data_IF_867305079701
#
_entry.id   IF_867305079701
#
_cell.length_a   1.000
_cell.length_b   1.000
_cell.length_c   1.000
_cell.angle_alpha   90.00
_cell.angle_beta   90.00
_cell.angle_gamma   90.00
#
_symmetry.space_group_name_H-M   'P 1'
#
loop_
_entity.id
_entity.type
_entity.pdbx_description
1 polymer ?
#
# COMPACT_ATOMS: atom_id res chain seq x y z
N UNK A 1 4.00 22.11 -12.50
CA UNK A 1 2.39 21.68 -12.56
C UNK A 1 2.00 20.60 -11.52
N UNK A 2 1.21 21.15 -10.68
CA UNK A 2 0.38 20.86 -9.45
C UNK A 2 -0.52 19.59 -10.40
N UNK A 3 -0.41 18.34 -9.81
CA UNK A 3 -0.95 16.85 -10.35
C UNK A 3 -2.87 16.95 -9.91
N UNK A 4 -3.44 16.75 -10.49
CA UNK A 4 -4.81 17.20 -10.00
C UNK A 4 -5.40 15.54 -9.46
N UNK A 5 -6.65 15.22 -8.90
CA UNK A 5 -6.86 13.67 -8.17
C UNK A 5 -7.36 13.42 -9.55
N UNK A 6 -8.04 13.93 -10.13
CA UNK A 6 -8.76 13.13 -11.09
C UNK A 6 -7.36 12.81 -12.89
N UNK A 7 -6.22 13.21 -12.71
CA UNK A 7 -5.25 12.93 -13.81
C UNK A 7 -3.87 13.59 -13.19
N UNK A 8 -3.48 12.30 -13.14
CA UNK A 8 -1.81 12.33 -12.56
C UNK A 8 -1.16 11.75 -13.34
N UNK A 9 0.28 11.92 -13.11
CA UNK A 9 1.22 11.06 -14.02
C UNK A 9 2.44 10.60 -12.59
N UNK A 10 2.66 9.39 -12.92
CA UNK A 10 3.86 9.03 -11.99
C UNK A 10 4.72 8.64 -13.19
N UNK A 11 6.50 8.62 -12.74
CA UNK A 11 7.11 8.28 -13.18
C UNK A 11 8.04 6.82 -13.25
N UNK A 12 8.20 6.11 -13.92
CA UNK A 12 9.00 4.93 -13.71
C UNK A 12 10.38 4.47 -13.67
N UNK A 13 11.24 4.24 -13.33
CA UNK A 13 12.45 3.94 -13.90
C UNK A 13 13.00 2.84 -12.87
N UNK A 14 14.14 2.06 -12.87
CA UNK A 14 14.87 1.15 -12.26
C UNK A 14 14.08 0.50 -11.11
N UNK A 15 12.74 0.47 -11.18
CA UNK A 15 12.46 -0.59 -10.32
C UNK A 15 11.29 0.70 -8.93
N UNK A 16 11.82 1.49 -9.32
CA UNK A 16 11.03 2.86 -8.73
C UNK A 16 9.95 3.18 -9.66
N UNK A 17 8.95 4.10 -8.78
CA UNK A 17 8.27 4.74 -8.71
C UNK A 17 8.51 6.54 -8.09
N UNK A 18 8.40 7.46 -8.86
CA UNK A 18 8.84 8.73 -8.43
C UNK A 18 7.00 9.54 -8.83
N UNK A 19 6.91 10.33 -8.27
CA UNK A 19 5.53 11.06 -7.77
C UNK A 19 5.42 12.00 -6.97
N UNK A 20 5.41 13.87 -7.41
CA UNK A 20 5.44 14.65 -6.65
C UNK A 20 7.50 14.66 -6.52
N UNK A 21 8.34 14.01 -7.12
CA UNK A 21 9.53 14.35 -7.10
C UNK A 21 10.24 13.08 -5.86
N UNK A 22 9.09 12.45 -5.37
CA UNK A 22 9.61 11.44 -4.00
C UNK A 22 9.65 10.26 -4.93
N UNK A 23 10.57 9.41 -4.63
CA UNK A 23 10.98 7.61 -5.60
C UNK A 23 10.56 6.91 -4.03
N UNK A 24 9.81 6.26 -4.79
CA UNK A 24 9.22 4.87 -3.74
C UNK A 24 9.72 3.86 -4.90
N UNK A 25 9.91 2.69 -3.92
CA UNK A 25 10.19 0.46 -4.77
C UNK A 25 8.49 0.91 -5.50
N UNK A 26 8.81 0.26 -6.56
CA UNK A 26 7.33 -0.11 -6.89
C UNK A 26 6.77 -1.17 -6.39
N UNK A 27 5.52 -1.29 -5.76
CA UNK A 27 4.61 -2.13 -5.41
C UNK A 27 4.14 -1.29 -3.98
N UNK A 28 5.05 -0.06 -3.51
CA UNK A 28 5.13 0.42 -2.68
C UNK A 28 3.77 1.02 -2.19
N UNK A 29 2.73 1.41 -3.18
CA UNK A 29 1.24 2.27 -3.33
C UNK A 29 0.49 1.13 -3.11
N UNK A 30 0.63 0.04 -3.89
CA UNK A 30 -0.04 -1.24 -3.49
C UNK A 30 -0.10 -1.60 -1.98
N UNK A 31 1.01 -1.66 -1.33
CA UNK A 31 0.79 -1.96 -0.50
C UNK A 31 0.20 -1.67 0.95
N UNK A 32 0.94 0.20 0.50
CA UNK A 32 0.04 1.13 1.00
C UNK A 32 -1.59 1.12 1.23
N UNK A 33 -2.06 1.20 0.06
CA UNK A 33 -3.72 0.95 0.04
C UNK A 33 -4.21 0.07 0.73
N UNK A 34 -3.58 -1.74 1.09
CA UNK A 34 -4.08 -2.58 2.14
C UNK A 34 -3.62 -1.63 3.31
N UNK A 35 -2.74 -0.85 3.59
CA UNK A 35 -2.74 -0.59 5.30
C UNK A 35 -3.47 0.20 5.61
N UNK A 36 -4.18 1.23 5.27
CA UNK A 36 -4.98 2.71 5.00
C UNK A 36 -6.30 1.92 4.75
N UNK A 37 -6.82 1.13 3.49
CA UNK A 37 -8.09 1.21 3.25
C UNK A 37 -8.97 0.85 4.38
N UNK A 38 -8.84 0.17 5.29
CA UNK A 38 -9.97 -0.12 6.46
C UNK A 38 -9.45 0.35 7.73
N UNK A 39 -8.37 1.52 7.86
CA UNK A 39 -8.47 2.09 9.19
C UNK A 39 -9.19 3.30 9.55
N UNK A 40 -10.04 3.81 8.62
CA UNK A 40 -10.35 5.41 9.14
C UNK A 40 -11.90 5.04 8.12
N UNK A 41 -12.82 4.34 8.38
CA UNK A 41 -14.51 4.32 8.08
C UNK A 41 -14.21 4.61 6.49
N UNK A 42 -13.41 4.63 5.44
CA UNK A 42 -13.18 5.02 4.07
C UNK A 42 -13.98 4.19 3.38
N UNK A 43 -14.15 2.84 3.43
CA UNK A 43 -14.66 1.86 3.00
C UNK A 43 -16.07 2.35 3.27
N UNK A 44 -16.73 2.35 4.03
CA UNK A 44 -18.16 2.23 5.02
C UNK A 44 -18.74 4.24 4.23
N UNK A 45 -17.70 5.21 4.05
CA UNK A 45 -18.23 6.83 3.51
C UNK A 45 -18.53 6.52 2.01
N UNK A 46 -17.52 5.47 1.37
CA UNK A 46 -17.76 5.38 0.06
C UNK A 46 -18.87 4.92 -0.43
N UNK A 47 -19.70 3.79 0.43
CA UNK A 47 -20.81 3.13 0.38
C UNK A 47 -21.60 4.03 0.64
N UNK A 48 -21.98 4.91 1.76
CA UNK A 48 -22.88 6.09 1.72
C UNK A 48 -23.03 6.83 0.55
N UNK A 49 -21.83 7.74 0.30
CA UNK A 49 -21.41 8.38 -1.05
C UNK A 49 -22.60 7.84 -2.43
N UNK A 50 -22.12 6.42 -2.45
CA UNK A 50 -22.90 5.83 -3.75
C UNK A 50 -24.13 5.48 -3.48
N UNK A 51 -24.85 5.68 -2.57
CA UNK A 51 -25.97 5.66 -2.35
C UNK A 51 -26.77 7.21 -2.17
N UNK A 52 -26.18 8.09 -2.06
CA UNK A 52 -26.55 9.53 -2.48
C UNK A 52 -26.18 10.03 -3.69
N UNK A 53 -24.87 9.54 -4.21
CA UNK A 53 -24.86 9.48 -5.67
C UNK A 53 -26.01 9.12 -6.72
N UNK A 54 -26.38 7.67 -6.17
CA UNK A 54 -27.13 7.24 -6.89
C UNK A 54 -28.28 8.32 -6.99
N UNK A 55 -29.11 8.52 -5.82
CA UNK A 55 -30.06 9.36 -5.64
C UNK A 55 -29.98 10.40 -6.78
N UNK A 56 -28.75 11.46 -6.48
CA UNK A 56 -28.97 12.69 -6.80
C UNK A 56 -28.93 12.36 -8.70
N UNK A 57 -27.57 11.38 -9.14
CA UNK A 57 -27.31 11.34 -10.54
C UNK A 57 -29.00 10.85 -11.35
N UNK A 58 -29.86 10.17 -10.51
CA UNK A 58 -31.12 9.39 -11.32
C UNK A 58 -31.86 10.80 -11.09
N UNK A 59 -32.12 11.41 -10.36
CA UNK A 59 -32.34 12.82 -10.49
C UNK A 59 -32.07 13.48 -11.68
N UNK A 60 -30.80 14.08 -11.47
CA UNK A 60 -30.05 15.06 -12.71
C UNK A 60 -30.68 14.23 -13.86
N UNK A 61 -30.39 13.35 -14.28
CA UNK A 61 -30.46 12.48 -15.84
C UNK A 61 -32.10 12.38 -15.94
N UNK A 62 -33.15 12.59 -15.03
CA UNK A 62 -34.50 12.61 -15.35
C UNK A 62 -34.97 13.51 -15.66
N UNK A 63 -34.41 14.62 -15.05
CA UNK A 63 -34.94 15.89 -15.48
C UNK A 63 -35.66 16.81 -13.84
N UNK A 64 -35.32 16.42 -12.83
CA UNK A 64 -35.23 16.44 -11.92
C UNK A 64 -34.48 16.43 -10.74
N UNK A 65 -34.39 18.10 -9.76
CA UNK A 65 -33.99 18.05 -8.89
C UNK A 65 -34.25 18.38 -7.40
N UNK A 66 -33.93 17.01 -5.92
CA UNK A 66 -34.43 18.29 -5.04
C UNK A 66 -33.24 18.92 -4.55
N UNK A 67 -32.90 20.11 -4.18
CA UNK A 67 -32.01 20.69 -3.53
C UNK A 67 -31.04 20.27 -2.49
N UNK A 68 -32.31 19.14 -0.96
CA UNK A 68 -31.30 18.86 -0.12
C UNK A 68 -30.69 17.71 -0.36
N UNK A 69 -31.32 16.40 -1.09
CA UNK A 69 -30.38 15.31 -2.06
C UNK A 69 -29.04 15.96 -2.53
N UNK A 70 -28.81 17.27 -3.27
CA UNK A 70 -28.05 17.52 -3.73
C UNK A 70 -26.94 18.05 -3.25
N UNK A 71 -27.26 18.86 -2.08
CA UNK A 71 -26.67 19.38 -0.78
C UNK A 71 -25.70 17.75 -0.05
N UNK A 72 -26.60 17.28 0.06
CA UNK A 72 -26.21 15.70 0.66
C UNK A 72 -24.70 15.04 -0.36
N UNK A 73 -25.28 14.60 -1.57
CA UNK A 73 -24.28 14.63 -2.21
C UNK A 73 -22.53 15.23 -2.57
N UNK A 74 -23.01 16.26 -2.15
CA UNK A 74 -21.75 17.35 -2.21
C UNK A 74 -21.06 17.50 -0.78
N UNK A 75 -21.54 17.10 0.32
CA UNK A 75 -21.47 17.03 1.80
C UNK A 75 -20.41 15.82 1.61
N UNK A 76 -21.10 14.85 1.62
CA UNK A 76 -20.79 13.30 1.21
C UNK A 76 -18.71 13.27 0.44
N UNK A 77 -18.67 14.03 -0.74
CA UNK A 77 -17.85 14.45 -1.52
C UNK A 77 -16.99 15.61 -0.24
N UNK A 78 -16.96 16.23 0.55
CA UNK A 78 -16.52 16.81 0.83
C UNK A 78 -15.68 15.97 2.23
N UNK A 79 -16.47 15.38 2.60
CA UNK A 79 -16.08 14.30 3.63
C UNK A 79 -14.86 13.80 2.79
N UNK A 80 -15.39 12.74 2.12
CA UNK A 80 -14.26 12.25 1.34
C UNK A 80 -12.91 12.61 1.00
N UNK A 81 -12.71 14.15 0.72
CA UNK A 81 -11.62 14.96 0.25
C UNK A 81 -10.89 15.12 1.35
N UNK A 82 -11.61 14.72 2.89
CA UNK A 82 -10.46 14.80 4.15
C UNK A 82 -10.17 13.42 4.14
N UNK A 83 -10.80 12.21 3.46
CA UNK A 83 -9.87 10.83 3.60
C UNK A 83 -9.23 10.79 3.06
N UNK A 84 -9.14 11.41 1.74
CA UNK A 84 -8.41 10.87 0.76
C UNK A 84 -6.82 10.88 0.56
N UNK A 85 -6.42 12.52 1.54
CA UNK A 85 -4.50 12.81 1.73
C UNK A 85 -4.18 11.30 2.78
N UNK A 86 -5.17 10.78 3.41
CA UNK A 86 -4.44 9.21 3.98
C UNK A 86 -3.97 8.23 3.44
N UNK A 87 -5.02 7.93 1.91
CA UNK A 87 -4.59 6.91 1.13
C UNK A 87 -3.94 7.64 -0.46
N UNK A 88 -2.58 6.96 -0.71
CA UNK A 88 -1.96 7.71 -1.32
C UNK A 88 -1.85 6.97 -2.51
N UNK A 89 -1.09 7.73 -3.98
CA UNK A 89 -0.71 9.00 -3.83
C UNK A 89 -1.48 10.23 -3.39
N UNK A 90 -2.92 10.24 -3.27
CA UNK A 90 -3.61 11.65 -2.73
C UNK A 90 -3.18 12.68 -1.78
N UNK A 91 -2.40 12.42 -1.25
CA UNK A 91 -1.53 13.30 -0.08
C UNK A 91 -0.53 13.89 -0.80
N UNK A 92 0.03 13.80 -2.45
CA UNK A 92 0.86 14.06 -3.44
C UNK A 92 0.39 14.99 -4.13
N UNK A 93 -0.90 15.00 -4.05
CA UNK A 93 -2.10 15.79 -5.12
C UNK A 93 -2.57 17.28 -4.80
N UNK A 94 -3.17 17.76 -5.81
CA UNK A 94 -3.92 18.80 -5.39
C UNK A 94 -5.04 18.86 -4.52
N UNK A 95 -5.44 18.28 -3.15
CA UNK A 95 -6.37 18.22 -3.03
C UNK A 95 -7.52 19.31 -2.64
N UNK A 96 -6.16 20.21 -2.51
CA UNK A 96 -7.34 21.80 -2.01
C UNK A 96 -7.99 22.43 -3.22
N UNK A 97 -7.37 22.68 -4.86
CA UNK A 97 -7.69 22.57 -5.81
C UNK A 97 -9.24 21.95 -6.02
N UNK A 98 -8.82 20.66 -5.95
CA UNK A 98 -10.44 19.98 -5.93
C UNK A 98 -11.12 20.34 -4.77
N UNK A 99 -11.35 20.53 -3.68
CA UNK A 99 -11.99 20.99 -2.68
C UNK A 99 -12.69 22.41 -2.69
N UNK A 100 -11.79 23.34 -3.40
CA UNK A 100 -12.89 24.37 -4.26
C UNK A 100 -13.59 24.16 -5.12
N UNK A 101 -13.15 23.38 -6.03
CA UNK A 101 -13.84 23.30 -7.11
C UNK A 101 -15.70 22.54 -7.09
N UNK A 102 -15.37 21.58 -5.13
CA UNK A 102 -16.72 20.66 -5.13
C UNK A 102 -17.15 21.85 -4.13
N UNK A 103 -16.61 22.96 -3.40
CA UNK A 103 -17.37 23.93 -2.72
C UNK A 103 -18.30 25.17 -3.66
N UNK A 104 -17.85 25.26 -4.92
CA UNK A 104 -18.29 26.25 -6.24
C UNK A 104 -19.63 25.49 -6.39
N UNK A 105 -19.08 23.95 -7.15
CA UNK A 105 -19.93 23.05 -7.46
C UNK A 105 -21.51 23.08 -7.01
N UNK A 106 -21.07 22.68 -5.22
CA UNK A 106 -22.49 22.15 -4.60
C UNK A 106 -22.96 23.55 -3.74
N UNK A 107 -23.55 24.34 -4.39
CA UNK A 107 -24.14 25.24 -3.73
C UNK A 107 -25.62 25.45 -4.12
N UNK A 108 -26.58 26.49 -3.24
CA UNK A 108 -28.05 25.70 -3.72
C UNK A 108 -28.28 26.91 -5.16
N UNK A 109 -27.33 27.89 -5.17
CA UNK A 109 -27.54 28.91 -6.58
C UNK A 109 -26.85 27.69 -7.94
N UNK A 110 -26.48 27.01 -7.58
CA UNK A 110 -26.08 25.73 -8.92
C UNK A 110 -27.33 24.81 -8.73
N UNK A 111 -28.10 24.64 -7.71
CA UNK A 111 -28.70 23.35 -7.53
C UNK A 111 -30.40 24.45 -7.94
N UNK A 112 -30.34 25.65 -7.74
CA UNK A 112 -31.97 26.50 -8.41
C UNK A 112 -31.03 26.57 -9.56
N UNK A 113 -30.33 26.90 -10.10
CA UNK A 113 -29.64 26.93 -11.88
C UNK A 113 -30.50 26.08 -12.37
N UNK A 114 -29.97 24.45 -12.07
CA UNK A 114 -30.02 23.26 -12.78
C UNK A 114 -31.71 22.78 -12.70
N UNK A 115 -32.37 23.65 -11.61
CA UNK A 115 -33.91 23.72 -11.23
C UNK A 115 -34.54 24.50 -12.47
N UNK A 116 -34.19 25.43 -12.52
CA UNK A 116 -34.75 26.66 -13.39
C UNK A 116 -34.44 25.82 -15.27
N UNK A 117 -33.19 25.30 -15.42
CA UNK A 117 -32.30 24.67 -16.24
C UNK A 117 -33.93 23.62 -16.73
N UNK A 118 -33.83 22.29 -16.01
CA UNK A 118 -35.08 21.63 -16.12
C UNK A 118 -36.15 22.26 -16.83
N UNK A 119 -36.78 23.37 -15.90
CA UNK A 119 -37.59 23.82 -16.16
C UNK A 119 -38.17 24.47 -17.90
N UNK A 120 -37.00 25.21 -17.86
CA UNK A 120 -36.78 25.89 -19.38
C UNK A 120 -36.84 24.43 -20.62
N UNK A 121 -36.29 23.71 -20.26
CA UNK A 121 -36.09 22.52 -20.99
C UNK A 121 -36.88 21.53 -21.25
N UNK A 122 -38.50 21.45 -19.90
CA UNK A 122 -39.56 20.87 -20.39
C UNK A 122 -40.72 21.81 -21.13
N UNK A 123 -40.23 23.07 -21.60
CA UNK A 123 -41.11 24.02 -21.96
C UNK A 123 -41.24 23.47 -23.83
N UNK A 124 -39.83 22.63 -24.30
CA UNK A 124 -39.47 22.68 -25.52
C UNK A 124 -39.49 21.25 -25.73
N UNK A 125 -39.85 20.31 -24.27
CA UNK A 125 -39.78 18.84 -24.90
C UNK A 125 -41.15 18.00 -25.66
N UNK A 126 -42.22 19.19 -25.92
CA UNK A 126 -43.16 18.56 -26.91
C UNK A 126 -43.21 19.61 -28.07
N UNK A 127 -42.46 20.13 -28.71
CA UNK A 127 -41.91 21.16 -29.38
C UNK A 127 -41.39 20.24 -30.94
N UNK A 128 -42.09 20.48 -31.84
CA UNK A 128 -41.69 19.88 -33.52
C UNK A 128 -39.81 20.26 -33.67
N UNK A 129 -39.21 19.29 -33.45
CA UNK A 129 -37.46 19.45 -33.69
C UNK A 129 -37.27 20.51 -35.06
N UNK A 130 -38.17 20.72 -36.15
CA UNK A 130 -37.55 21.64 -37.27
C UNK A 130 -38.34 22.85 -36.58
N UNK A 131 -39.02 23.22 -35.59
CA UNK A 131 -39.19 24.26 -35.13
C UNK A 131 -38.09 24.89 -34.30
N UNK A 132 -37.81 24.04 -33.29
CA UNK A 132 -36.41 24.23 -32.39
C UNK A 132 -35.46 24.53 -33.28
N UNK A 133 -35.19 23.02 -34.65
CA UNK A 133 -34.06 23.86 -35.47
C UNK A 133 -33.71 25.24 -36.22
N UNK A 134 -35.43 25.37 -36.62
CA UNK A 134 -35.49 26.93 -37.30
C UNK A 134 -35.01 28.15 -36.09
N UNK A 135 -34.88 27.76 -35.12
CA UNK A 135 -34.73 29.25 -34.11
C UNK A 135 -35.95 29.32 -33.13
N UNK A 136 -36.79 28.77 -33.07
CA UNK A 136 -38.14 29.27 -32.62
C UNK A 136 -38.13 28.52 -31.29
N UNK A 137 -38.19 29.57 -30.32
CA UNK A 137 -38.46 29.45 -29.17
C UNK A 137 -39.82 29.91 -28.57
N UNK A 138 -40.44 28.86 -27.31
CA UNK A 138 -41.44 29.46 -26.59
C UNK A 138 -40.95 30.60 -25.78
N UNK A 139 -42.13 31.42 -25.30
CA UNK A 139 -41.66 32.59 -24.29
C UNK A 139 -41.80 32.32 -23.30
N UNK A 140 -40.28 32.98 -22.80
CA UNK A 140 -39.78 32.66 -21.03
C UNK A 140 -38.47 31.61 -21.78
N UNK A 141 -38.27 31.10 -23.14
CA UNK A 141 -36.80 30.21 -23.14
C UNK A 141 -35.55 30.95 -23.15
N UNK A 142 -34.79 30.74 -22.27
CA UNK A 142 -33.50 31.53 -22.70
C UNK A 142 -32.24 30.27 -23.15
N UNK A 143 -32.29 30.67 -24.35
CA UNK A 143 -31.12 29.42 -25.19
C UNK A 143 -29.98 29.89 -24.61
N UNK A 144 -29.11 30.95 -24.34
CA UNK A 144 -28.02 31.05 -23.95
C UNK A 144 -27.98 30.38 -22.79
N UNK A 145 -28.58 30.69 -21.54
CA UNK A 145 -29.02 30.28 -20.31
C UNK A 145 -29.09 28.52 -19.66
N UNK A 146 -29.56 27.99 -21.08
CA UNK A 146 -29.95 26.54 -21.35
C UNK A 146 -28.45 26.01 -21.52
N UNK A 147 -27.91 26.82 -22.44
CA UNK A 147 -26.40 26.34 -23.00
C UNK A 147 -25.26 25.78 -21.74
N UNK A 148 -25.06 26.93 -21.30
CA UNK A 148 -24.35 27.20 -20.06
C UNK A 148 -24.74 26.30 -18.80
N UNK A 149 -26.15 25.71 -18.53
CA UNK A 149 -27.12 25.32 -17.63
C UNK A 149 -26.61 23.67 -18.29
N UNK A 150 -27.05 23.14 -19.17
CA UNK A 150 -26.20 22.51 -20.17
C UNK A 150 -25.01 21.60 -19.46
N UNK A 151 -23.88 22.52 -19.66
CA UNK A 151 -22.12 22.12 -19.52
C UNK A 151 -21.97 22.15 -18.01
N UNK A 152 -22.86 23.15 -17.18
CA UNK A 152 -23.00 22.68 -15.70
C UNK A 152 -23.45 21.42 -15.16
N UNK A 153 -24.54 21.19 -15.77
CA UNK A 153 -25.17 19.66 -15.39
C UNK A 153 -23.79 18.42 -15.58
N UNK A 154 -23.43 18.40 -16.87
CA UNK A 154 -22.57 17.46 -17.61
C UNK A 154 -21.20 17.63 -16.33
N UNK A 155 -20.85 18.78 -15.76
CA UNK A 155 -19.73 18.98 -15.19
C UNK A 155 -20.26 18.25 -13.46
N UNK A 156 -21.43 18.58 -13.33
CA UNK A 156 -21.58 17.71 -12.00
C UNK A 156 -21.91 16.24 -12.06
N UNK A 157 -22.40 16.22 -13.23
CA UNK A 157 -22.46 14.47 -13.38
C UNK A 157 -21.27 13.57 -13.29
N UNK A 158 -20.28 14.35 -14.06
CA UNK A 158 -19.10 14.09 -14.49
C UNK A 158 -18.20 13.85 -13.12
N UNK A 159 -18.77 14.79 -12.13
CA UNK A 159 -18.09 14.81 -11.12
C UNK A 159 -18.69 13.95 -10.18
N UNK A 160 -19.74 13.37 -10.05
CA UNK A 160 -20.25 12.15 -9.47
C UNK A 160 -19.94 11.19 -9.76
N UNK A 161 -19.74 10.52 -11.23
CA UNK A 161 -19.58 9.51 -12.03
C UNK A 161 -17.66 9.10 -11.54
N UNK A 162 -17.15 10.40 -11.27
CA UNK A 162 -15.36 10.05 -10.75
C UNK A 162 -15.49 9.14 -9.65
N UNK A 163 -16.27 9.83 -8.44
CA UNK A 163 -16.19 9.22 -7.65
C UNK A 163 -16.85 8.12 -7.20
N UNK A 164 -17.47 8.12 -7.68
CA UNK A 164 -18.53 6.75 -7.50
C UNK A 164 -17.29 5.61 -8.01
N UNK A 165 -16.76 6.24 -9.16
CA UNK A 165 -15.66 4.90 -10.12
C UNK A 165 -14.41 4.88 -8.92
N UNK A 166 -14.00 5.97 -8.30
CA UNK A 166 -13.11 6.16 -7.81
C UNK A 166 -13.10 5.20 -6.11
N UNK A 167 -14.51 4.92 -5.90
CA UNK A 167 -15.13 3.78 -4.60
C UNK A 167 -14.87 2.50 -5.12
N UNK A 168 -15.21 2.26 -6.65
CA UNK A 168 -14.74 1.18 -7.23
C UNK A 168 -13.85 0.53 -7.21
N UNK A 169 -12.86 1.55 -8.25
CA UNK A 169 -11.12 0.95 -8.11
C UNK A 169 -10.54 1.00 -6.79
N UNK A 170 -10.83 1.33 -5.46
CA UNK A 170 -10.08 1.49 -4.33
C UNK A 170 -10.55 0.18 -3.50
N UNK A 171 -12.16 0.37 -3.68
CA UNK A 171 -12.34 -1.45 -3.42
C UNK A 171 -11.77 -2.76 -4.06
N UNK A 172 -11.85 -2.48 -5.54
CA UNK A 172 -11.48 -4.14 -6.39
C UNK A 172 -9.93 -3.89 -6.30
N UNK A 173 -9.70 -2.96 -5.78
CA UNK A 173 -7.69 -2.92 -5.99
C UNK A 173 -7.42 -3.38 -4.79
N UNK A 174 -7.95 -3.16 -3.68
CA UNK A 174 -7.80 -3.67 -2.47
C UNK A 174 -8.53 -5.28 -2.23
N UNK A 175 -9.52 -5.34 -2.34
CA UNK A 175 -10.08 -7.13 -2.67
C UNK A 175 -9.01 -7.60 -3.76
N UNK A 176 -8.90 -7.66 -4.56
CA UNK A 176 -7.75 -8.25 -5.49
C UNK A 176 -5.99 -8.40 -4.65
N UNK A 177 -5.75 -7.24 -4.19
CA UNK A 177 -4.44 -7.39 -3.54
C UNK A 177 -4.25 -8.08 -2.48
N UNK A 178 -5.77 -8.15 -1.75
CA UNK A 178 -5.79 -9.35 -0.70
C UNK A 178 -5.47 -10.67 -1.24
N UNK A 179 -6.12 -10.68 -2.04
CA UNK A 179 -6.73 -12.45 -2.65
C UNK A 179 -5.08 -13.01 -3.18
N UNK A 180 -4.37 -11.64 -3.66
CA UNK A 180 -2.94 -12.15 -3.97
C UNK A 180 -1.97 -12.14 -3.11
N UNK A 181 -1.87 -11.70 -1.52
CA UNK A 181 -1.03 -11.44 -0.57
C UNK A 181 -1.97 -13.16 0.15
N UNK A 182 -2.81 -13.15 0.25
CA UNK A 182 -3.52 -14.40 0.81
C UNK A 182 -2.82 -15.70 -0.14
N UNK A 183 -2.67 -15.73 -1.21
CA UNK A 183 -2.55 -16.42 -2.00
C UNK A 183 -0.88 -16.94 -2.22
N UNK A 184 0.07 -15.54 -2.16
CA UNK A 184 1.03 -15.93 -1.97
C UNK A 184 1.61 -16.41 -0.72
N UNK A 185 1.01 -16.42 0.28
CA UNK A 185 1.36 -16.55 1.66
C UNK A 185 1.74 -18.44 1.97
N UNK A 186 0.41 -18.75 0.74
CA UNK A 186 0.27 -20.52 0.28
C UNK A 186 1.55 -20.74 -0.33
N UNK A 187 2.45 -20.18 -1.03
CA UNK A 187 2.96 -19.94 -2.15
C UNK A 187 4.54 -20.52 -1.60
N UNK A 188 5.13 -22.30 -2.11
CA UNK A 188 6.42 -22.14 -1.72
C UNK A 188 7.97 -21.70 -2.55
N UNK A 189 7.40 -21.04 -3.73
CA UNK A 189 8.48 -19.93 -4.44
C UNK A 189 7.65 -18.65 -4.72
N UNK A 190 8.66 -17.47 -4.92
CA UNK A 190 8.48 -15.91 -4.78
C UNK A 190 9.49 -15.45 -6.15
N UNK A 191 9.72 -16.55 -6.96
CA UNK A 191 9.86 -15.42 -8.17
C UNK A 191 8.77 -14.95 -8.87
N UNK A 192 9.51 -14.40 -10.20
CA UNK A 192 8.18 -13.80 -11.19
C UNK A 192 7.43 -15.18 -11.83
N UNK A 193 8.26 -16.05 -12.09
CA UNK A 193 7.71 -17.14 -12.73
C UNK A 193 6.07 -17.96 -12.17
N UNK A 194 6.41 -17.79 -10.93
CA UNK A 194 5.21 -18.33 -9.64
C UNK A 194 4.28 -17.66 -9.34
N UNK A 195 4.89 -16.24 -9.28
CA UNK A 195 3.73 -15.03 -8.72
C UNK A 195 2.99 -14.54 -10.27
N UNK A 196 3.53 -14.44 -11.27
CA UNK A 196 2.73 -13.66 -12.27
C UNK A 196 1.74 -14.66 -12.57
N UNK A 197 1.16 -15.78 -13.14
CA UNK A 197 0.08 -16.87 -13.14
C UNK A 197 -0.89 -16.34 -12.01
N UNK A 198 -0.56 -16.66 -10.88
CA UNK A 198 -0.95 -16.11 -9.49
C UNK A 198 -1.70 -14.80 -9.73
N UNK A 199 -1.33 -13.61 -10.08
CA UNK A 199 -1.63 -11.94 -10.37
C UNK A 199 -2.51 -11.82 -11.66
N UNK A 200 -2.24 -13.17 -12.49
CA UNK A 200 -3.09 -13.01 -14.04
C UNK A 200 -4.68 -13.51 -13.18
N UNK A 201 -4.48 -14.56 -12.61
CA UNK A 201 -5.73 -15.46 -12.60
C UNK A 201 -6.87 -14.42 -11.63
N UNK A 202 -5.89 -13.46 -10.41
CA UNK A 202 -6.38 -12.59 -9.74
C UNK A 202 -7.17 -11.35 -9.90
N UNK A 203 -6.42 -10.62 -11.31
CA UNK A 203 -6.87 -9.36 -11.58
C UNK A 203 -6.63 -9.52 -12.88
N UNK A 204 -6.64 -10.71 -13.92
CA UNK A 204 -7.42 -10.93 -14.99
C UNK A 204 -5.73 -10.15 -16.32
N UNK A 205 -6.56 -10.41 -17.69
CA UNK A 205 -5.48 -9.79 -18.78
C UNK A 205 -6.46 -8.60 -19.22
N UNK A 206 -7.35 -8.23 -19.06
CA UNK A 206 -7.96 -6.81 -19.84
C UNK A 206 -7.22 -5.66 -19.42
N UNK A 207 -6.92 -4.88 -20.61
CA UNK A 207 -6.30 -4.43 -20.91
C UNK A 207 -7.02 -2.81 -19.88
N UNK A 208 -5.76 -1.80 -19.59
CA UNK A 208 -6.29 -0.59 -18.80
C UNK A 208 -5.66 0.83 -19.32
N UNK A 209 -6.78 1.43 -19.51
CA UNK A 209 -6.36 3.01 -20.50
C UNK A 209 -5.12 3.63 -19.08
N UNK A 210 -3.77 3.59 -20.00
CA UNK A 210 -2.48 4.32 -19.59
C UNK A 210 -2.08 4.50 -21.00
N UNK A 211 -1.61 5.88 -20.52
CA UNK A 211 -1.04 6.87 -21.81
C UNK A 211 0.34 6.60 -21.09
N UNK A 212 1.60 6.74 -22.36
CA UNK A 212 2.89 6.38 -21.91
C UNK A 212 3.80 7.50 -22.27
N UNK A 213 4.68 8.24 -22.16
CA UNK A 213 5.62 8.93 -22.75
C UNK A 213 7.10 8.67 -21.95
N UNK A 214 7.87 8.85 -22.68
CA UNK A 214 9.06 9.21 -22.01
C UNK A 214 9.84 10.39 -21.79
N UNK A 215 10.59 11.09 -20.65
CA UNK A 215 10.52 11.96 -20.23
C UNK A 215 12.29 11.95 -19.23
N UNK A 216 12.77 13.40 -19.52
CA UNK A 216 14.35 13.33 -18.91
C UNK A 216 14.23 13.22 -17.59
N UNK A 217 14.88 12.36 -16.91
CA UNK A 217 14.93 12.42 -15.49
C UNK A 217 16.29 12.88 -15.05
N UNK A 218 17.19 13.40 -14.29
CA UNK A 218 17.75 13.55 -13.58
C UNK A 218 17.72 12.91 -12.05
N UNK A 219 19.04 11.52 -11.55
CA UNK A 219 19.09 10.71 -10.54
C UNK A 219 19.08 11.82 -9.40
N UNK A 220 19.63 13.12 -9.18
CA UNK A 220 19.32 14.06 -8.35
C UNK A 220 19.48 15.64 -9.06
N UNK A 221 18.68 16.27 -8.21
CA UNK A 221 19.51 17.88 -8.87
C UNK A 221 20.93 18.37 -8.83
N UNK A 222 21.91 17.37 -8.45
CA UNK A 222 23.36 17.91 -8.52
C UNK A 222 23.84 17.02 -9.75
N UNK A 223 22.95 15.90 -10.26
CA UNK A 223 23.26 15.38 -11.65
C UNK A 223 23.32 15.77 -12.60
N UNK A 224 24.16 16.00 -13.33
CA UNK A 224 24.50 16.72 -15.03
C UNK A 224 23.39 16.11 -16.32
N UNK A 225 23.90 14.46 -15.93
CA UNK A 225 23.34 13.92 -16.90
C UNK A 225 21.50 12.97 -16.14
N UNK A 226 21.10 13.41 -17.49
CA UNK A 226 19.32 13.04 -17.61
C UNK A 226 19.25 11.37 -18.08
N UNK A 227 18.72 10.24 -17.19
CA UNK A 227 18.31 9.35 -18.28
C UNK A 227 16.45 9.22 -18.47
N UNK A 228 16.47 8.48 -19.63
CA UNK A 228 15.14 8.42 -19.66
C UNK A 228 14.20 7.13 -18.55
N UNK A 229 12.98 7.85 -18.32
CA UNK A 229 11.59 7.39 -17.69
C UNK A 229 10.61 7.63 -18.33
N UNK A 230 10.01 6.18 -17.79
CA UNK A 230 8.64 6.10 -18.70
C UNK A 230 7.76 6.87 -17.51
N UNK A 231 7.27 8.05 -18.24
CA UNK A 231 5.65 8.58 -17.77
C UNK A 231 4.76 8.18 -18.11
N UNK A 232 3.64 7.77 -17.12
CA UNK A 232 2.34 6.95 -17.13
C UNK A 232 1.55 8.00 -16.97
N UNK A 233 0.53 8.27 -17.26
CA UNK A 233 -0.91 9.04 -17.22
C UNK A 233 -2.01 8.17 -16.80
N UNK A 234 -2.26 8.65 -15.52
CA UNK A 234 -3.48 8.05 -15.14
C UNK A 234 -5.03 8.63 -14.60
N UNK A 235 -5.78 8.39 -15.58
CA UNK A 235 -7.42 8.70 -15.26
C UNK A 235 -7.73 8.06 -14.12
N UNK A 236 -7.78 6.90 -13.61
CA UNK A 236 -8.57 5.83 -12.93
C UNK A 236 -7.19 5.57 -11.69
N UNK A 237 -7.65 5.29 -10.39
CA UNK A 237 -6.69 4.85 -9.44
C UNK A 237 -6.40 3.57 -9.51
N UNK A 238 -7.72 2.59 -9.81
CA UNK A 238 -7.33 1.35 -10.29
C UNK A 238 -6.27 1.25 -11.30
N UNK A 239 -6.09 1.37 -12.36
CA UNK A 239 -5.39 1.49 -13.01
C UNK A 239 -3.92 1.79 -12.60
N UNK A 240 -3.51 2.70 -12.07
CA UNK A 240 -2.71 3.52 -11.33
C UNK A 240 -1.81 2.47 -10.08
N UNK A 241 -2.40 1.84 -9.22
CA UNK A 241 -2.43 0.70 -8.19
C UNK A 241 -2.06 -0.72 -9.10
N UNK A 242 -2.78 -1.11 -10.29
CA UNK A 242 -2.34 -1.89 -10.62
C UNK A 242 -1.10 -1.88 -11.57
N UNK A 243 -0.79 -0.72 -12.45
CA UNK A 243 0.56 -0.58 -12.91
C UNK A 243 1.92 -0.65 -11.34
N UNK A 244 1.59 0.23 -10.61
CA UNK A 244 2.62 -0.15 -9.25
C UNK A 244 2.51 -1.24 -8.94
N UNK A 245 1.69 -2.26 -9.07
CA UNK A 245 1.68 -3.89 -8.74
C UNK A 245 2.81 -4.46 -9.67
N UNK A 246 2.63 -4.53 -10.91
CA UNK A 246 2.96 -5.55 -11.84
C UNK A 246 4.13 -4.50 -12.26
N UNK A 247 4.50 -3.26 -12.18
CA UNK A 247 6.01 -2.89 -12.09
C UNK A 247 6.91 -3.48 -10.94
N UNK A 248 6.25 -3.38 -9.73
CA UNK A 248 7.16 -4.09 -8.41
C UNK A 248 7.31 -5.56 -8.83
N UNK A 249 6.28 -6.93 -9.30
CA UNK A 249 6.38 -7.93 -9.69
C UNK A 249 7.37 -7.91 -10.35
N UNK A 250 7.71 -7.25 -11.80
CA UNK A 250 8.78 -7.26 -12.50
C UNK A 250 9.83 -7.09 -11.84
N UNK A 251 9.95 -5.94 -10.80
CA UNK A 251 11.69 -6.08 -10.04
C UNK A 251 11.81 -6.79 -8.60
N UNK A 252 10.85 -7.82 -8.57
CA UNK A 252 10.54 -8.35 -7.39
C UNK A 252 10.03 -8.36 -6.18
N UNK A 253 9.47 -6.68 -6.46
CA UNK A 253 8.57 -6.34 -5.33
C UNK A 253 7.15 -6.72 -5.08
N UNK A 254 6.53 -6.62 -4.88
CA UNK A 254 5.37 -7.30 -4.12
C UNK A 254 5.14 -7.21 -2.64
N UNK A 255 3.75 -6.66 -2.62
CA UNK A 255 2.88 -6.36 -1.15
C UNK A 255 3.34 -8.02 -0.81
N UNK A 256 3.35 -7.88 0.80
CA UNK A 256 3.02 -9.11 2.00
C UNK A 256 2.77 -7.99 3.07
N UNK A 257 2.01 -9.33 3.88
CA UNK A 257 1.59 -9.09 5.54
C UNK A 257 2.58 -9.66 6.18
N UNK A 258 2.65 -8.93 7.31
CA UNK A 258 4.06 -8.80 8.16
C UNK A 258 3.33 -10.00 9.34
N UNK A 259 3.99 -10.94 9.67
CA UNK A 259 3.53 -11.90 10.49
C UNK A 259 3.51 -11.57 12.29
N UNK A 260 4.15 -10.13 12.34
CA UNK A 260 4.02 -9.52 13.79
C UNK A 260 3.56 -8.63 13.95
N UNK A 261 3.27 -7.36 13.14
CA UNK A 261 2.55 -6.23 13.37
C UNK A 261 1.22 -6.87 12.30
N UNK A 262 0.93 -6.78 11.53
CA UNK A 262 -0.26 -7.69 10.98
C UNK A 262 -0.35 -6.52 9.21
N UNK A 263 0.69 -5.27 9.52
CA UNK A 263 0.96 -4.54 8.31
C UNK A 263 1.32 -4.78 6.68
N UNK A 264 1.06 -4.54 6.15
CA UNK A 264 1.57 -4.90 4.46
C UNK A 264 2.64 -4.22 4.55
N UNK A 265 3.72 -4.48 3.68
CA UNK A 265 5.24 -4.05 3.60
C UNK A 265 5.34 -4.70 2.02
N UNK A 266 6.17 -4.20 1.39
CA UNK A 266 6.65 -4.15 0.27
C UNK A 266 7.90 -5.49 0.20
N UNK A 267 8.23 -6.73 -0.60
CA UNK A 267 9.11 -7.10 -0.40
C UNK A 267 10.12 -6.42 -1.28
N UNK A 268 11.20 -6.43 -1.07
CA UNK A 268 12.73 -5.90 -1.90
C UNK A 268 13.92 -6.85 -2.20
N UNK A 269 13.66 -8.11 -1.57
CA UNK A 269 15.03 -9.09 -1.59
C UNK A 269 14.68 -10.25 -2.47
N UNK A 270 15.42 -11.14 -2.88
CA UNK A 270 14.69 -12.79 -3.04
C UNK A 270 14.55 -13.56 -1.42
N UNK A 271 14.95 -13.10 -0.82
CA UNK A 271 15.12 -13.63 0.91
C UNK A 271 13.43 -13.55 1.20
N UNK A 272 12.90 -14.88 1.28
CA UNK A 272 11.66 -14.46 2.02
C UNK A 272 11.58 -13.90 3.33
N UNK A 273 10.82 -12.68 3.70
CA UNK A 273 11.13 -12.21 4.95
C UNK A 273 9.58 -12.36 5.13
N UNK A 274 9.39 -12.81 6.32
CA UNK A 274 7.54 -12.30 6.96
C UNK A 274 7.81 -11.79 7.78
N UNK A 275 8.65 -10.83 8.26
CA UNK A 275 8.60 -9.49 9.17
C UNK A 275 9.01 -8.51 8.23
N UNK A 276 8.37 -7.08 8.53
CA UNK A 276 8.47 -5.73 8.53
C UNK A 276 9.93 -5.25 9.05
N UNK A 277 10.61 -3.98 8.34
CA UNK A 277 11.75 -3.31 9.06
C UNK A 277 11.21 -2.32 9.85
N UNK A 278 9.70 -2.18 10.18
CA UNK A 278 8.84 -1.15 10.91
C UNK A 278 8.51 -1.32 12.66
N UNK A 279 8.65 -0.78 13.41
CA UNK A 279 8.47 -1.10 14.85
C UNK A 279 6.82 -1.84 14.70
N UNK A 280 7.31 -2.92 15.63
CA UNK A 280 6.56 -3.67 16.47
C UNK A 280 5.53 -3.19 16.91
N UNK A 281 4.13 -3.45 17.23
CA UNK A 281 3.06 -2.99 18.26
C UNK A 281 3.55 -3.08 19.38
N UNK A 282 4.23 -4.26 20.18
CA UNK A 282 4.36 -4.57 21.37
C UNK A 282 6.01 -4.03 21.63
N UNK A 283 6.10 -3.54 23.25
CA UNK A 283 7.38 -3.51 23.42
C UNK A 283 8.12 -4.27 24.20
N UNK A 284 9.64 -4.43 23.62
CA UNK A 284 10.12 -5.79 24.26
C UNK A 284 11.23 -5.33 25.36
N UNK A 285 11.18 -5.54 26.85
CA UNK A 285 11.73 -5.06 28.06
C UNK A 285 12.01 -3.70 28.03
N UNK A 286 10.46 -3.03 27.74
CA UNK A 286 9.76 -1.40 27.54
C UNK A 286 10.83 -0.77 27.07
N UNK A 287 11.34 -1.34 25.85
CA UNK A 287 11.34 -0.92 24.62
C UNK A 287 11.05 -0.76 23.39
N UNK A 288 10.70 0.61 22.35
CA UNK A 288 10.87 -0.23 20.78
C UNK A 288 11.50 -0.83 20.18
N UNK A 289 10.75 -1.77 19.71
CA UNK A 289 11.50 -3.22 18.65
C UNK A 289 11.25 -3.06 17.39
N UNK A 290 12.25 -3.57 16.22
CA UNK A 290 11.37 -3.79 14.77
C UNK A 290 10.29 -5.23 15.05
N UNK A 291 9.91 -5.53 14.29
CA UNK A 291 9.06 -6.61 13.99
C UNK A 291 10.00 -7.60 13.60
N UNK A 292 10.94 -7.79 12.64
CA UNK A 292 12.17 -8.87 12.61
C UNK A 292 12.59 -9.11 14.04
N UNK A 293 13.44 -7.89 14.53
CA UNK A 293 13.44 -8.12 15.96
C UNK A 293 13.34 -8.61 16.99
N UNK A 294 12.12 -8.57 16.72
CA UNK A 294 10.91 -9.03 17.93
C UNK A 294 10.75 -10.56 17.98
N UNK A 295 10.67 -10.94 16.39
CA UNK A 295 10.13 -12.39 15.77
C UNK A 295 11.55 -13.06 16.44
N UNK A 296 12.86 -12.45 16.04
CA UNK A 296 14.36 -13.01 16.05
C UNK A 296 14.63 -13.76 17.95
N UNK A 297 14.04 -12.37 18.76
CA UNK A 297 13.75 -12.77 20.14
C UNK A 297 13.07 -13.92 20.68
N UNK A 298 11.48 -14.01 19.98
CA UNK A 298 10.24 -15.00 20.28
C UNK A 298 11.29 -16.18 20.13
N UNK A 299 11.98 -16.31 18.69
CA UNK A 299 12.42 -17.81 18.09
C UNK A 299 13.60 -18.51 18.91
N UNK A 300 14.17 -17.08 19.78
CA UNK A 300 15.21 -17.36 20.08
C UNK A 300 14.71 -18.22 21.60
N UNK A 301 13.50 -17.85 22.26
CA UNK A 301 13.09 -17.81 23.81
C UNK A 301 12.48 -19.05 23.27
N UNK A 302 11.79 -19.71 22.64
CA UNK A 302 11.13 -21.11 22.03
C UNK A 302 12.02 -21.51 21.92
N UNK A 303 13.33 -21.73 20.85
CA UNK A 303 14.79 -22.17 21.26
C UNK A 303 15.10 -22.71 22.26
N UNK A 304 15.16 -21.93 23.22
CA UNK A 304 15.51 -22.20 24.71
C UNK A 304 14.47 -22.64 25.53
N UNK A 305 13.58 -22.38 25.58
CA UNK A 305 12.60 -23.41 26.02
C UNK A 305 12.49 -25.15 25.57
N UNK A 306 12.59 -25.40 23.72
CA UNK A 306 12.49 -26.42 23.38
C UNK A 306 13.79 -27.26 23.38
N UNK A 307 15.23 -26.67 23.35
CA UNK A 307 16.31 -26.78 23.13
C UNK A 307 17.14 -26.48 24.19
N UNK A 308 17.12 -26.50 25.46
CA UNK A 308 18.18 -26.02 26.10
C UNK A 308 19.55 -25.96 26.25
N UNK A 309 19.87 -27.38 25.62
CA UNK A 309 21.21 -27.85 25.48
C UNK A 309 21.77 -27.17 24.42
N UNK A 310 20.90 -26.88 23.09
CA UNK A 310 21.95 -26.23 21.77
C UNK A 310 21.82 -24.92 22.00
N UNK A 311 21.04 -23.90 22.53
CA UNK A 311 20.82 -23.19 23.52
C UNK A 311 22.15 -22.57 24.36
N UNK A 312 22.67 -23.26 25.25
CA UNK A 312 23.75 -23.07 25.67
C UNK A 312 25.02 -23.07 25.09
N UNK A 313 24.99 -24.44 24.75
CA UNK A 313 25.88 -24.47 23.20
C UNK A 313 26.56 -23.50 22.38
N UNK A 314 25.40 -22.82 21.81
CA UNK A 314 25.72 -21.51 20.70
C UNK A 314 26.23 -20.09 21.74
N UNK A 315 25.36 -20.32 22.82
CA UNK A 315 25.99 -18.86 23.97
C UNK A 315 27.45 -19.22 24.11
N UNK A 316 28.02 -20.67 24.61
CA UNK A 316 29.24 -20.67 24.93
C UNK A 316 29.93 -20.20 23.61
N UNK A 317 29.74 -21.17 22.58
CA UNK A 317 31.03 -20.77 21.23
C UNK A 317 30.67 -19.11 20.98
N UNK A 318 29.53 -18.46 20.93
CA UNK A 318 29.43 -16.88 20.68
C UNK A 318 30.40 -16.30 21.81
N UNK A 319 30.54 -16.74 23.10
CA UNK A 319 31.25 -15.84 24.18
C UNK A 319 32.55 -16.37 23.54
N UNK A 320 33.11 -17.63 23.63
CA UNK A 320 34.46 -17.54 22.94
C UNK A 320 34.88 -17.21 21.64
N UNK A 321 33.91 -16.81 20.43
CA UNK A 321 34.76 -15.72 19.37
C UNK A 321 34.36 -14.69 19.99
N UNK A 322 33.81 -13.86 20.36
CA UNK A 322 34.10 -12.64 21.44
C UNK A 322 35.23 -12.57 21.93
N UNK A 323 35.95 -13.24 22.66
CA UNK A 323 36.97 -13.45 23.90
C UNK A 323 38.00 -13.54 22.65
N UNK A 324 38.12 -14.34 21.85
CA UNK A 324 39.19 -14.65 20.77
C UNK A 324 39.04 -13.22 19.54
N UNK A 325 38.15 -12.87 19.62
CA UNK A 325 38.38 -11.16 18.83
C UNK A 325 38.46 -10.51 19.32
N UNK A 326 38.54 -10.32 20.94
CA UNK A 326 39.60 -9.39 21.55
C UNK A 326 40.52 -9.46 22.08
N UNK A 327 41.58 -10.53 22.02
CA UNK A 327 42.50 -11.05 22.22
C UNK A 327 42.42 -11.65 23.46
N UNK A 328 41.53 -11.81 24.17
CA UNK A 328 42.31 -12.53 25.72
C UNK A 328 41.74 -14.30 25.83
N UNK A 329 41.76 -14.81 24.49
CA UNK A 329 42.51 -16.74 24.40
C UNK A 329 43.03 -16.75 22.86
N UNK A 330 43.46 -17.24 22.60
CA UNK A 330 44.30 -17.36 21.29
C UNK A 330 43.29 -18.51 20.45
N UNK A 331 43.86 -18.47 18.89
CA UNK A 331 43.24 -19.18 18.44
C UNK A 331 42.73 -20.75 18.57
N UNK A 332 44.04 -20.86 19.06
CA UNK A 332 44.11 -22.52 18.53
C UNK A 332 43.51 -23.43 20.40
N UNK A 333 43.50 -22.31 20.88
CA UNK A 333 42.41 -22.57 22.56
C UNK A 333 40.98 -22.25 22.37
N UNK A 334 41.08 -21.05 21.59
CA UNK A 334 39.61 -21.23 20.80
C UNK A 334 38.70 -22.46 20.16
N UNK A 335 39.90 -22.40 19.40
CA UNK A 335 39.11 -23.81 18.73
C UNK A 335 39.11 -25.24 18.97
N UNK A 336 40.38 -25.67 20.17
CA UNK A 336 40.07 -26.46 20.80
C UNK A 336 38.73 -26.57 22.18
N UNK A 337 38.23 -25.03 22.85
CA UNK A 337 37.33 -24.73 23.89
C UNK A 337 36.12 -24.96 22.94
N UNK A 338 36.07 -24.45 21.67
CA UNK A 338 34.79 -25.30 20.70
C UNK A 338 34.50 -26.72 20.47
N UNK A 339 35.70 -27.25 20.70
CA UNK A 339 35.36 -28.64 19.54
C UNK A 339 35.29 -29.41 21.35
N UNK A 340 36.00 -28.85 22.61
CA UNK A 340 35.37 -29.57 23.91
C UNK A 340 33.65 -29.41 24.35
N UNK A 341 32.82 -28.10 24.43
CA UNK A 341 31.66 -27.33 24.10
C UNK A 341 31.09 -28.63 23.12
N UNK A 342 31.60 -28.66 21.74
CA UNK A 342 30.42 -29.86 20.98
C UNK A 342 30.56 -31.19 21.37
N UNK A 343 31.58 -31.67 22.25
CA UNK A 343 31.67 -33.16 22.58
C UNK A 343 30.27 -33.27 24.22
N UNK A 344 30.37 -31.89 24.47
CA UNK A 344 29.45 -31.67 26.06
C UNK A 344 28.45 -31.56 25.59
N UNK A 345 27.71 -30.87 24.03
CA UNK A 345 26.43 -30.89 23.60
C UNK A 345 26.18 -32.57 23.03
N UNK A 346 26.91 -32.76 22.56
CA UNK A 346 26.56 -34.54 21.70
C UNK A 346 26.60 -35.62 23.39
N UNK A 347 27.10 -35.27 24.58
CA UNK A 347 26.96 -36.32 25.12
C UNK A 347 25.49 -35.60 26.22
N UNK A 348 25.54 -34.44 26.27
CA UNK A 348 24.07 -34.20 26.63
C UNK A 348 22.77 -34.47 25.81
N UNK A 349 22.84 -34.83 24.40
CA UNK A 349 21.78 -35.27 23.63
C UNK A 349 21.68 -36.35 23.78
N UNK A 350 22.59 -37.33 24.20
CA UNK A 350 22.57 -39.14 24.05
C UNK A 350 21.99 -39.48 25.63
N UNK A 351 22.59 -38.67 26.35
CA UNK A 351 22.81 -38.85 27.83
C UNK A 351 21.31 -37.88 28.86
N UNK A 352 20.48 -38.20 28.78
CA UNK A 352 19.47 -37.51 29.77
C UNK A 352 19.68 -36.90 31.21
N UNK A 353 20.63 -37.88 31.80
CA UNK A 353 20.87 -37.81 33.27
C UNK A 353 22.40 -36.52 33.19
N UNK A 354 23.13 -36.89 32.41
CA UNK A 354 24.33 -35.69 32.21
C UNK A 354 23.46 -34.43 31.78
N UNK A 355 22.30 -34.25 30.76
CA UNK A 355 21.71 -33.34 30.39
C UNK A 355 21.71 -32.82 31.79
N UNK A 356 20.80 -33.14 32.55
CA UNK A 356 20.08 -32.71 34.07
C UNK A 356 20.96 -32.10 34.87
N UNK A 357 21.94 -32.80 34.87
CA UNK A 357 22.63 -32.78 36.47
C UNK A 357 23.87 -31.73 36.25
N UNK A 358 25.23 -32.48 34.79
CA UNK A 358 26.41 -31.72 34.53
C UNK A 358 26.54 -30.93 33.63
N UNK A 359 25.61 -31.00 32.08
CA UNK A 359 25.85 -30.70 31.31
C UNK A 359 25.94 -28.58 31.62
N UNK A 360 25.28 -28.16 32.66
CA UNK A 360 25.38 -26.86 32.36
C UNK A 360 26.54 -26.57 33.36
N UNK A 361 27.05 -27.24 34.04
CA UNK A 361 28.28 -27.01 35.18
C UNK A 361 29.50 -27.08 34.17
N UNK A 362 29.60 -28.15 33.30
CA UNK A 362 30.75 -27.99 32.13
C UNK A 362 30.99 -27.15 31.35
N UNK A 363 29.53 -26.96 30.74
CA UNK A 363 29.32 -25.65 30.19
C UNK A 363 29.81 -24.35 30.45
N UNK A 364 30.04 -23.86 32.04
CA UNK A 364 30.59 -22.61 32.47
C UNK A 364 32.06 -22.29 31.76
N UNK A 365 32.23 -20.35 31.93
CA UNK A 365 33.67 -20.97 30.90
C UNK A 365 34.79 -21.36 31.69
N UNK A 366 34.56 -20.66 33.51
CA UNK A 366 35.57 -21.71 34.43
C UNK A 366 36.15 -23.06 34.07
N UNK A 367 35.02 -23.83 33.76
CA UNK A 367 35.41 -25.39 33.68
C UNK A 367 35.17 -25.39 32.33
N UNK A 368 34.76 -25.20 31.37
CA UNK A 368 35.08 -25.84 30.65
C UNK A 368 36.69 -25.24 29.93
N UNK A 369 36.90 -24.07 30.53
CA UNK A 369 37.98 -23.32 30.17
C UNK A 369 39.46 -24.41 30.75
N UNK A 370 39.25 -24.64 32.09
CA UNK A 370 40.21 -25.35 32.78
C UNK A 370 40.05 -26.86 31.92
N UNK A 371 38.90 -27.77 31.78
CA UNK A 371 39.44 -28.91 31.10
C UNK A 371 39.92 -28.66 29.55
N UNK A 372 39.73 -27.58 28.82
CA UNK A 372 40.35 -27.02 27.66
C UNK A 372 42.22 -27.01 28.09
N UNK A 373 42.35 -26.28 28.69
CA UNK A 373 43.70 -26.18 29.06
C UNK A 373 44.32 -27.40 29.37
N UNK A 374 43.89 -28.47 30.14
CA UNK A 374 44.33 -29.89 30.86
C UNK A 374 44.55 -30.25 29.45
N UNK A 375 43.27 -30.67 28.66
CA UNK A 375 43.98 -31.08 27.21
C UNK A 375 44.54 -30.90 26.58
N UNK A 376 45.22 -29.05 26.00
CA UNK A 376 46.32 -29.00 25.36
C UNK A 376 47.85 -29.22 25.81
N UNK A 377 47.69 -29.58 27.35
CA UNK A 377 48.68 -29.71 28.06
C UNK A 377 49.47 -31.37 27.77
#
# INVERSE_FOLDING_TARGET
MVEEIRYFTADYRDGRVYLGGKGKDAGYFAAQLLNEYDKDEFAARLAVFRTENWNTAKQLRTGFLDTDTYMKAGDEIRYILTLLPKLRPFSELDIQGERNRIEELFTEEVADQLCEYFRQRALTANMDFGYIFAGHFPKGYDKDFCLESEKLLQTVLATLDFYDRLGDDVADAAKKLRQFVKRTDEADRFDEEHLLPIAIEIFGSAPFDVTTEYVPIRKSSRSKMATAARRLHFKSYYSFVLTDFFEGLQNRHYPRQCQMCHRYFVMTSARQTMYCGGWATELWRGKKITCRNLAAQQKRKELATNDPITVRYNSRCGSIRVEEGRGTITKEFATAAKALAKEHKQLAASDPVYAAKQYLADMERGKLYADTDARMK
#
